data_IF_289474121695
#
_entry.id   IF_289474121695
#
_cell.length_a   1.000
_cell.length_b   1.000
_cell.length_c   1.000
_cell.angle_alpha   90.00
_cell.angle_beta   90.00
_cell.angle_gamma   90.00
#
_symmetry.space_group_name_H-M   'P 1'
#
loop_
_entity.id
_entity.type
_entity.pdbx_description
1 polymer ?
#
# COMPACT_ATOMS: atom_id res chain seq x y z
N UNK A 1 1.54 2.01 -25.07
CA UNK A 1 1.30 0.59 -24.79
C UNK A 1 1.10 0.10 -23.18
N UNK A 2 2.52 0.23 -22.74
CA UNK A 2 1.77 -0.29 -20.78
C UNK A 2 0.56 1.25 -20.04
N UNK A 3 1.14 2.31 -20.10
CA UNK A 3 0.54 3.53 -19.58
C UNK A 3 -0.92 3.35 -20.30
N UNK A 4 -0.88 2.80 -21.43
CA UNK A 4 -2.37 2.81 -21.88
C UNK A 4 -3.19 1.09 -21.42
N UNK A 5 -2.28 0.33 -21.25
CA UNK A 5 -3.10 -0.95 -20.62
C UNK A 5 -3.06 -0.47 -19.05
N UNK A 6 -2.58 0.50 -18.13
CA UNK A 6 -2.72 0.80 -17.05
C UNK A 6 -4.08 1.59 -17.13
N UNK A 7 -4.07 2.53 -18.02
CA UNK A 7 -5.33 3.24 -17.91
C UNK A 7 -6.64 2.69 -17.88
N UNK A 8 -6.65 1.73 -18.91
CA UNK A 8 -7.75 0.84 -19.39
C UNK A 8 -8.17 -0.11 -18.24
N UNK A 9 -6.97 -0.37 -17.49
CA UNK A 9 -7.59 -1.38 -15.99
C UNK A 9 -7.78 -0.40 -14.94
N UNK A 10 -7.17 0.71 -14.85
CA UNK A 10 -7.12 1.45 -13.07
C UNK A 10 -8.21 2.53 -13.78
N UNK A 11 -8.73 2.80 -15.14
CA UNK A 11 -9.21 4.19 -15.17
C UNK A 11 -8.40 5.41 -15.13
N UNK A 12 -7.12 5.35 -14.61
CA UNK A 12 -6.43 6.65 -14.55
C UNK A 12 -5.15 6.66 -14.05
N UNK A 13 -4.17 7.25 -14.44
CA UNK A 13 -2.63 7.19 -15.01
C UNK A 13 -1.48 7.14 -13.82
N UNK A 14 -2.37 7.66 -12.66
CA UNK A 14 -1.86 8.08 -11.27
C UNK A 14 -2.65 7.88 -10.47
N UNK A 15 -3.00 7.52 -9.46
CA UNK A 15 -3.94 7.94 -8.44
C UNK A 15 -2.81 8.73 -7.06
N UNK A 16 -3.51 10.51 -6.75
CA UNK A 16 -3.07 11.46 -6.31
C UNK A 16 -2.62 11.24 -4.89
N UNK A 17 -2.49 10.17 -4.31
CA UNK A 17 -2.82 9.85 -2.66
C UNK A 17 -0.93 9.38 -2.97
N UNK A 18 -0.06 10.63 -2.41
CA UNK A 18 1.34 10.88 -1.98
C UNK A 18 1.30 10.25 -0.91
N UNK A 19 2.70 9.87 -0.68
CA UNK A 19 2.90 8.84 -0.04
C UNK A 19 3.17 9.90 1.62
N UNK A 20 2.74 9.41 2.82
CA UNK A 20 2.27 9.65 3.93
C UNK A 20 3.66 10.73 4.11
N UNK A 21 3.53 12.15 4.39
CA UNK A 21 4.41 13.40 4.26
C UNK A 21 4.13 13.59 2.98
N UNK A 22 4.42 12.89 1.91
CA UNK A 22 4.79 13.51 0.73
C UNK A 22 3.53 14.49 0.08
N UNK A 23 2.39 14.19 0.63
CA UNK A 23 1.31 15.39 0.09
C UNK A 23 1.69 17.26 -0.08
N UNK A 24 2.76 17.17 0.55
CA UNK A 24 3.34 18.53 0.36
C UNK A 24 3.67 18.76 -1.18
N UNK A 25 4.54 17.53 -1.70
CA UNK A 25 4.83 17.76 -2.83
C UNK A 25 3.81 17.90 -4.10
N UNK A 26 2.30 18.14 -4.00
CA UNK A 26 1.41 18.07 -4.56
C UNK A 26 1.69 20.03 -4.57
N UNK A 27 2.07 20.01 -3.21
CA UNK A 27 1.90 22.37 -3.53
C UNK A 27 2.98 22.71 -3.88
N UNK A 28 3.94 22.25 -3.52
CA UNK A 28 5.75 22.77 -3.79
C UNK A 28 6.00 22.19 -5.11
N UNK A 29 6.61 23.21 -6.23
CA UNK A 29 7.70 22.61 -6.94
C UNK A 29 8.48 21.30 -6.57
N UNK A 30 7.95 20.11 -7.69
CA UNK A 30 8.64 18.81 -7.07
C UNK A 30 10.10 18.83 -7.92
N UNK A 31 10.62 20.01 -8.53
CA UNK A 31 11.61 19.77 -9.55
C UNK A 31 12.99 19.92 -8.55
N UNK A 32 12.55 20.24 -7.11
CA UNK A 32 13.54 20.35 -6.39
C UNK A 32 14.23 19.34 -5.32
N UNK A 33 13.22 18.97 -5.10
CA UNK A 33 13.46 17.09 -4.71
C UNK A 33 13.58 16.22 -5.36
N UNK A 34 12.99 16.10 -6.40
CA UNK A 34 13.22 15.06 -7.77
C UNK A 34 14.77 15.68 -8.30
N UNK A 35 15.61 16.73 -8.31
CA UNK A 35 17.02 16.92 -8.59
C UNK A 35 18.02 16.03 -6.90
N UNK A 36 16.86 16.50 -5.82
CA UNK A 36 17.77 15.80 -4.84
C UNK A 36 18.18 14.64 -4.89
N UNK A 37 16.95 13.76 -5.57
CA UNK A 37 17.23 12.13 -5.65
C UNK A 37 18.29 11.76 -6.39
N UNK A 38 18.86 12.26 -7.47
CA UNK A 38 19.69 12.06 -8.42
C UNK A 38 20.95 11.53 -7.83
N UNK A 39 21.54 12.13 -6.98
CA UNK A 39 22.90 11.65 -6.47
C UNK A 39 22.54 10.56 -5.56
N UNK A 40 21.53 10.15 -5.06
CA UNK A 40 21.14 8.61 -4.49
C UNK A 40 20.93 7.66 -5.28
N UNK A 41 20.37 8.29 -6.40
CA UNK A 41 20.22 7.46 -7.72
C UNK A 41 21.80 6.41 -8.36
N UNK A 42 22.45 7.62 -8.29
CA UNK A 42 23.78 7.79 -8.86
C UNK A 42 24.70 6.66 -8.23
N UNK A 43 24.56 6.91 -6.73
CA UNK A 43 25.31 6.25 -5.43
C UNK A 43 24.97 4.72 -5.86
N UNK A 44 23.35 4.44 -5.55
CA UNK A 44 22.84 3.45 -5.60
C UNK A 44 23.42 2.51 -7.09
N UNK A 45 23.77 2.73 -8.22
CA UNK A 45 23.92 2.17 -9.31
C UNK A 45 26.04 1.91 -8.99
N UNK A 46 26.75 2.88 -8.42
CA UNK A 46 27.74 3.11 -8.42
C UNK A 46 28.60 2.21 -7.27
N UNK A 47 27.71 2.10 -6.10
CA UNK A 47 28.11 2.24 -5.06
C UNK A 47 26.58 1.90 -3.83
N UNK A 48 26.15 0.74 -3.96
CA UNK A 48 25.35 -0.09 -3.06
C UNK A 48 25.25 -0.06 -1.67
N UNK A 49 26.11 0.90 -1.05
CA UNK A 49 25.50 0.80 0.54
C UNK A 49 24.21 1.45 0.86
N UNK A 50 24.28 1.71 2.02
CA UNK A 50 23.07 1.97 2.77
C UNK A 50 21.80 2.11 1.76
N UNK A 51 21.18 0.63 2.22
CA UNK A 51 20.39 0.36 1.22
C UNK A 51 18.91 0.06 2.16
N UNK A 52 17.82 0.34 1.39
CA UNK A 52 16.72 0.48 2.05
C UNK A 52 15.70 0.17 0.60
N UNK A 53 14.55 0.03 1.14
CA UNK A 53 13.41 -0.74 0.59
C UNK A 53 12.64 0.37 0.01
N UNK A 54 12.52 1.75 0.43
CA UNK A 54 11.60 3.01 0.46
C UNK A 54 12.56 4.04 0.80
N UNK A 55 13.25 5.06 0.23
CA UNK A 55 13.59 6.20 0.38
C UNK A 55 13.04 7.36 0.67
N UNK A 56 11.85 7.26 1.89
CA UNK A 56 11.12 8.44 2.13
C UNK A 56 11.37 10.10 2.67
N UNK A 57 10.21 10.78 3.17
CA UNK A 57 10.91 12.17 2.74
C UNK A 57 11.84 12.09 4.39
N UNK A 58 11.63 11.61 5.11
CA UNK A 58 12.63 11.28 6.23
C UNK A 58 13.80 10.90 5.95
N UNK A 59 14.31 10.06 4.78
CA UNK A 59 15.67 10.12 4.42
C UNK A 59 16.08 10.45 3.18
N UNK A 60 15.06 11.16 2.54
CA UNK A 60 15.50 11.82 1.57
C UNK A 60 14.57 13.61 1.83
N UNK A 61 15.03 14.01 2.29
CA UNK A 61 13.87 15.33 3.04
C UNK A 61 13.75 16.19 1.47
N UNK A 62 12.18 17.12 1.97
CA UNK A 62 11.37 17.54 0.84
C UNK A 62 12.45 19.27 0.65
N UNK A 63 12.50 19.11 -0.43
CA UNK A 63 13.55 20.50 -0.82
C UNK A 63 12.88 21.60 -0.98
N UNK A 64 12.15 22.41 -0.59
CA UNK A 64 11.93 24.26 -0.64
C UNK A 64 12.52 24.87 -1.59
N UNK A 65 13.79 24.65 -2.09
CA UNK A 65 14.36 25.66 -2.86
C UNK A 65 15.73 24.93 -2.94
N UNK A 66 16.74 25.34 -4.20
CA UNK A 66 17.81 25.51 -4.34
C UNK A 66 18.60 25.10 -3.18
N UNK A 67 19.57 23.70 -3.47
CA UNK A 67 20.35 23.56 -2.13
C UNK A 67 21.52 22.79 -2.79
N UNK A 68 22.84 22.73 -2.11
CA UNK A 68 23.83 22.06 -2.95
C UNK A 68 23.47 20.72 -3.42
N UNK A 69 22.49 20.26 -3.11
CA UNK A 69 22.13 18.54 -3.61
C UNK A 69 21.55 18.05 -4.32
N UNK A 70 20.54 18.84 -4.58
CA UNK A 70 19.83 19.31 -5.83
C UNK A 70 20.62 19.54 -7.15
N UNK A 71 21.21 20.75 -7.00
CA UNK A 71 21.92 21.46 -7.96
C UNK A 71 22.90 20.52 -8.09
N UNK A 72 24.06 19.40 -7.67
CA UNK A 72 24.65 18.31 -7.57
C UNK A 72 24.13 17.73 -8.34
N UNK A 73 22.54 17.00 -8.42
CA UNK A 73 21.40 16.30 -8.94
C UNK A 73 21.24 17.16 -10.36
N UNK A 74 20.73 18.02 -10.33
CA UNK A 74 20.47 18.48 -11.74
C UNK A 74 21.87 18.44 -12.42
N UNK A 75 23.07 19.39 -12.57
CA UNK A 75 24.29 19.24 -12.92
C UNK A 75 24.54 17.45 -13.36
N UNK A 76 24.52 16.71 -12.40
CA UNK A 76 25.06 15.20 -12.80
C UNK A 76 23.91 14.62 -14.00
N UNK A 77 22.65 15.08 -13.70
CA UNK A 77 21.76 14.73 -15.13
C UNK A 77 22.27 15.43 -16.52
N UNK A 78 22.47 16.53 -16.39
CA UNK A 78 23.04 17.17 -17.23
C UNK A 78 24.29 16.89 -18.02
N UNK A 79 25.10 16.39 -17.04
CA UNK A 79 26.48 15.90 -17.39
C UNK A 79 26.33 14.68 -18.01
N UNK A 80 25.56 13.53 -17.59
CA UNK A 80 24.85 12.49 -18.17
C UNK A 80 24.28 12.39 -19.48
N UNK A 81 23.70 13.21 -19.67
CA UNK A 81 22.79 13.47 -20.87
C UNK A 81 23.90 14.42 -22.22
N UNK A 82 24.73 15.21 -21.53
CA UNK A 82 25.86 15.97 -21.86
C UNK A 82 26.79 14.57 -22.86
N UNK A 83 27.11 13.89 -21.85
CA UNK A 83 28.14 13.04 -22.09
C UNK A 83 27.43 11.71 -23.24
N UNK A 84 26.08 11.23 -22.98
CA UNK A 84 25.40 10.58 -23.72
C UNK A 84 25.35 10.84 -25.45
N UNK A 85 24.91 12.63 -25.14
CA UNK A 85 25.04 12.89 -26.83
C UNK A 85 25.84 13.03 -27.54
N UNK A 86 27.24 13.57 -26.66
CA UNK A 86 28.61 13.78 -27.23
C UNK A 86 28.98 12.00 -27.79
N UNK A 87 28.72 10.58 -27.15
CA UNK A 87 29.12 9.36 -27.37
C UNK A 87 27.56 9.54 -28.47
N UNK A 88 26.86 9.54 -28.71
CA UNK A 88 26.05 9.29 -29.45
C UNK A 88 26.96 10.06 -31.06
N UNK A 89 27.25 11.26 -30.91
CA UNK A 89 26.92 11.98 -32.55
C UNK A 89 29.07 11.51 -32.32
N UNK A 90 29.74 10.96 -31.63
CA UNK A 90 30.92 10.57 -32.35
C UNK A 90 30.91 9.08 -32.17
N UNK A 91 29.83 8.70 -32.20
CA UNK A 91 30.23 6.92 -32.30
C UNK A 91 29.60 6.35 -33.43
N UNK A 92 30.69 5.82 -34.33
CA UNK A 92 30.09 5.42 -35.69
C UNK A 92 29.65 3.84 -35.65
N UNK A 93 28.50 3.43 -36.29
CA UNK A 93 28.21 1.66 -36.40
C UNK A 93 29.15 1.31 -37.28
N UNK A 94 29.68 0.51 -36.66
CA UNK A 94 30.44 -0.17 -37.77
C UNK A 94 29.97 -1.76 -36.90
N UNK A 95 30.09 -2.94 -37.68
CA UNK A 95 29.86 -3.99 -37.05
C UNK A 95 31.17 -4.59 -36.33
N UNK A 96 32.53 -4.38 -36.90
CA UNK A 96 33.94 -4.61 -36.58
C UNK A 96 34.19 -3.51 -35.52
N UNK A 97 33.49 -2.64 -35.06
CA UNK A 97 34.37 -2.18 -33.89
C UNK A 97 32.70 -1.29 -32.32
N UNK A 98 33.38 -1.38 -31.74
CA UNK A 98 32.73 -1.26 -30.31
C UNK A 98 32.12 0.59 -30.46
N UNK A 99 30.86 0.70 -30.56
CA UNK A 99 30.54 2.03 -30.73
C UNK A 99 29.60 2.87 -29.04
N UNK A 100 30.53 4.17 -29.29
CA UNK A 100 30.12 4.58 -28.27
C UNK A 100 28.42 5.31 -28.50
N UNK A 101 27.99 4.76 -29.16
CA UNK A 101 26.44 4.97 -29.05
C UNK A 101 25.68 3.96 -28.07
N UNK A 102 26.39 3.09 -27.62
CA UNK A 102 25.84 2.48 -26.98
C UNK A 102 25.22 3.08 -25.36
N UNK A 103 26.37 3.93 -25.13
CA UNK A 103 26.23 4.84 -23.61
C UNK A 103 25.28 5.82 -23.98
N UNK A 104 25.20 6.04 -25.34
CA UNK A 104 24.00 7.06 -25.70
C UNK A 104 22.44 6.41 -25.45
N UNK A 105 22.05 5.20 -25.85
CA UNK A 105 21.33 4.26 -26.00
C UNK A 105 21.19 3.76 -24.21
N UNK A 106 22.02 3.69 -23.61
CA UNK A 106 21.62 3.33 -22.44
C UNK A 106 21.19 4.48 -21.37
N UNK A 107 21.52 5.67 -21.84
CA UNK A 107 21.31 7.10 -21.37
C UNK A 107 19.62 7.24 -21.43
N UNK A 108 19.20 6.86 -23.05
CA UNK A 108 17.99 7.41 -23.40
C UNK A 108 17.48 5.73 -22.39
N UNK A 109 17.22 4.68 -22.57
CA UNK A 109 16.64 3.67 -22.18
C UNK A 109 16.49 3.85 -20.35
N UNK A 110 17.30 4.53 -19.66
CA UNK A 110 17.41 4.92 -18.49
C UNK A 110 16.44 5.97 -18.21
N UNK A 111 16.24 7.12 -18.89
CA UNK A 111 15.24 8.06 -19.27
C UNK A 111 14.15 7.43 -18.95
N UNK A 112 13.59 6.79 -20.01
CA UNK A 112 12.30 6.27 -20.71
C UNK A 112 12.03 5.11 -19.22
N UNK A 113 12.98 4.34 -18.89
CA UNK A 113 12.40 3.51 -17.76
C UNK A 113 12.47 4.45 -16.49
N UNK A 114 12.93 5.34 -16.06
CA UNK A 114 12.85 5.97 -14.42
C UNK A 114 11.81 6.68 -14.69
N UNK A 115 11.51 7.65 -15.89
CA UNK A 115 10.46 8.07 -16.15
C UNK A 115 9.08 8.33 -15.31
N UNK A 116 8.48 6.81 -15.63
CA UNK A 116 7.08 6.72 -14.58
C UNK A 116 7.27 6.46 -13.31
N UNK A 117 8.45 6.44 -12.26
CA UNK A 117 8.72 6.46 -11.22
C UNK A 117 9.69 7.60 -10.58
N UNK A 118 10.20 8.61 -11.56
CA UNK A 118 10.85 9.99 -11.16
C UNK A 118 9.92 10.50 -10.60
N UNK A 119 8.79 10.53 -10.30
CA UNK A 119 8.15 11.78 -9.55
C UNK A 119 7.97 13.30 -10.49
N UNK A 120 8.36 13.22 -11.35
CA UNK A 120 8.37 14.11 -12.19
C UNK A 120 7.34 14.46 -13.35
N UNK A 121 6.62 13.30 -13.74
CA UNK A 121 5.31 13.32 -14.81
C UNK A 121 4.11 12.71 -13.64
N UNK A 122 4.70 11.71 -12.70
CA UNK A 122 3.10 10.84 -12.36
C UNK A 122 4.17 11.04 -10.38
N UNK A 123 3.29 11.04 -9.71
CA UNK A 123 3.78 10.78 -8.28
C UNK A 123 2.90 9.39 -8.08
N UNK A 124 4.05 8.83 -7.70
CA UNK A 124 4.26 6.99 -7.70
C UNK A 124 3.67 7.25 -6.28
N UNK A 125 3.67 7.59 -5.37
CA UNK A 125 3.62 6.74 -4.40
C UNK A 125 4.97 6.49 -3.46
N UNK A 126 6.20 6.69 -3.84
CA UNK A 126 7.49 6.74 -3.68
C UNK A 126 8.66 7.34 -3.93
N UNK A 127 9.41 8.15 -2.76
CA UNK A 127 10.05 8.73 -3.49
C UNK A 127 11.31 8.49 -4.25
N UNK A 128 12.45 7.48 -3.45
CA UNK A 128 12.92 6.65 -4.62
C UNK A 128 13.13 5.33 -3.91
N UNK A 129 13.03 4.49 -4.75
CA UNK A 129 13.20 2.90 -3.81
C UNK A 129 13.92 2.04 -4.87
N UNK A 130 15.22 0.93 -4.16
CA UNK A 130 15.61 0.44 -5.26
C UNK A 130 15.31 -0.49 -6.39
N UNK A 131 13.99 -1.44 -6.06
CA UNK A 131 13.19 -1.73 -7.05
C UNK A 131 12.71 -0.45 -8.13
N UNK A 132 12.63 0.61 -7.99
CA UNK A 132 12.88 1.30 -8.99
C UNK A 132 13.70 1.31 -10.21
N UNK A 133 15.03 1.10 -10.13
CA UNK A 133 15.97 0.75 -10.29
C UNK A 133 16.31 -0.44 -10.92
N UNK A 134 15.31 -1.34 -11.04
CA UNK A 134 15.79 -2.81 -11.75
C UNK A 134 15.88 -2.34 -13.23
N UNK A 135 14.70 -2.10 -14.02
CA UNK A 135 14.77 -1.44 -15.51
C UNK A 135 15.39 -0.66 -15.82
N UNK A 136 15.95 0.62 -15.17
CA UNK A 136 16.44 1.74 -15.43
C UNK A 136 18.40 1.53 -15.35
N UNK A 137 18.97 0.54 -14.57
CA UNK A 137 20.26 -0.27 -14.46
C UNK A 137 20.33 -1.14 -15.50
N UNK A 138 19.86 -1.57 -16.56
CA UNK A 138 19.87 -1.87 -18.07
C UNK A 138 20.83 -1.28 -18.42
N UNK A 139 20.67 0.02 -18.36
CA UNK A 139 21.01 1.51 -19.63
C UNK A 139 22.29 1.67 -18.96
N UNK A 140 22.43 1.50 -16.98
CA UNK A 140 23.65 1.75 -16.92
C UNK A 140 24.88 0.62 -17.13
N UNK A 141 24.01 -0.85 -17.31
CA UNK A 141 25.10 -1.95 -16.80
C UNK A 141 25.42 -1.71 -19.01
N UNK A 142 24.71 -1.63 -19.92
CA UNK A 142 25.29 -1.14 -21.11
C UNK A 142 25.95 -0.45 -21.43
N UNK A 143 26.14 0.80 -20.72
CA UNK A 143 27.14 2.17 -20.57
C UNK A 143 28.41 1.49 -19.99
N UNK A 144 28.39 0.50 -18.71
CA UNK A 144 29.99 0.39 -17.85
C UNK A 144 30.34 -0.98 -18.75
N UNK A 145 29.22 -1.74 -19.47
CA UNK A 145 30.25 -2.95 -20.26
C UNK A 145 31.05 -2.29 -21.59
N UNK A 146 30.55 -1.19 -22.20
CA UNK A 146 31.04 -0.56 -23.06
C UNK A 146 32.32 0.08 -22.92
N UNK A 147 32.36 0.92 -21.75
CA UNK A 147 33.97 1.09 -20.87
C UNK A 147 34.61 0.03 -20.76
N UNK A 148 34.15 -0.79 -19.75
CA UNK A 148 34.88 -1.91 -19.86
C UNK A 148 35.31 -2.64 -21.06
N UNK A 149 35.11 -2.79 -21.98
CA UNK A 149 35.18 -3.61 -23.01
C UNK A 149 36.42 -2.32 -23.84
N UNK A 150 35.88 -1.29 -23.78
CA UNK A 150 37.11 -0.39 -24.54
C UNK A 150 38.26 -0.12 -23.69
N UNK A 151 38.22 -0.03 -22.43
CA UNK A 151 39.57 -0.40 -21.59
C UNK A 151 40.44 -1.45 -21.89
N UNK A 152 38.83 -2.55 -22.09
CA UNK A 152 40.18 -4.26 -22.54
C UNK A 152 40.72 -4.18 -23.60
N UNK A 153 40.04 -3.61 -24.79
CA UNK A 153 41.11 -3.28 -25.65
C UNK A 153 42.50 -2.59 -25.60
N UNK A 154 42.68 -1.87 -24.25
CA UNK A 154 44.04 -1.46 -24.51
C UNK A 154 44.74 -1.89 -22.97
N UNK A 155 43.92 -2.28 -22.21
CA UNK A 155 44.40 -2.71 -20.94
C UNK A 155 43.58 -3.84 -20.23
N UNK A 156 43.71 -5.26 -20.41
CA UNK A 156 42.97 -6.46 -20.44
C UNK A 156 43.57 -6.73 -19.13
N UNK A 157 44.36 -6.49 -18.96
CA UNK A 157 44.72 -7.06 -17.04
C UNK A 157 43.73 -6.10 -15.95
N UNK A 158 44.28 -4.55 -16.48
CA UNK A 158 43.71 -3.87 -15.87
C UNK A 158 42.02 -3.92 -15.85
N UNK A 159 41.45 -4.35 -17.02
CA UNK A 159 40.12 -4.67 -17.23
C UNK A 159 39.17 -5.36 -16.54
N UNK A 160 40.52 -6.69 -16.84
CA UNK A 160 39.67 -8.01 -16.02
C UNK A 160 39.81 -7.96 -14.22
N UNK A 161 41.05 -7.06 -13.37
CA UNK A 161 40.88 -6.62 -12.04
C UNK A 161 39.62 -6.35 -11.92
N UNK A 162 39.56 -5.11 -12.93
CA UNK A 162 37.92 -4.50 -12.16
C UNK A 162 37.01 -5.10 -12.46
N UNK A 163 36.76 -5.86 -13.02
CA UNK A 163 35.59 -7.34 -13.40
C UNK A 163 35.55 -7.91 -12.23
N UNK A 164 36.86 -8.32 -11.91
CA UNK A 164 36.62 -9.88 -10.87
C UNK A 164 36.35 -8.83 -9.60
N UNK A 165 36.84 -7.91 -9.17
CA UNK A 165 37.21 -6.69 -8.31
C UNK A 165 35.06 -6.21 -7.74
N UNK A 166 34.60 -5.99 -8.91
CA UNK A 166 33.05 -5.28 -9.59
C UNK A 166 32.27 -6.34 -8.88
N UNK A 167 32.82 -7.57 -9.36
CA UNK A 167 32.19 -8.92 -9.34
C UNK A 167 31.65 -9.34 -8.16
N UNK A 168 33.15 -9.46 -7.02
CA UNK A 168 33.42 -9.63 -6.37
C UNK A 168 32.80 -8.94 -4.66
N UNK A 169 33.04 -8.06 -5.14
CA UNK A 169 32.30 -6.71 -4.18
C UNK A 169 30.51 -7.12 -4.36
N UNK A 170 30.14 -7.10 -5.49
CA UNK A 170 28.50 -7.26 -5.68
C UNK A 170 27.99 -8.58 -5.08
N UNK A 171 28.84 -9.68 -5.71
CA UNK A 171 28.58 -10.50 -4.72
C UNK A 171 28.81 -10.87 -2.83
N UNK A 172 29.25 -10.55 -2.68
CA UNK A 172 29.70 -9.74 -1.39
C UNK A 172 28.63 -9.31 -0.58
N UNK A 173 28.13 -8.08 -1.65
CA UNK A 173 27.25 -6.91 -0.75
C UNK A 173 25.86 -8.19 -1.25
N UNK A 174 25.69 -8.98 -2.21
CA UNK A 174 24.59 -9.30 -2.30
C UNK A 174 23.75 -10.71 -1.37
N UNK A 175 25.44 -11.18 -0.68
CA UNK A 175 25.16 -12.32 0.60
C UNK A 175 24.69 -11.62 1.58
N UNK A 176 25.86 -10.64 2.17
CA UNK A 176 25.58 -10.15 3.24
C UNK A 176 24.00 -9.26 3.47
N UNK A 177 23.27 -9.30 2.45
CA UNK A 177 22.01 -8.47 2.40
C UNK A 177 20.60 -9.28 2.32
N UNK A 178 21.10 -10.81 1.98
CA UNK A 178 20.15 -12.27 1.47
C UNK A 178 19.69 -12.27 2.93
N UNK A 179 20.12 -12.38 4.30
CA UNK A 179 19.26 -12.47 5.02
C UNK A 179 18.49 -11.66 5.64
N UNK A 180 18.59 -10.55 5.25
CA UNK A 180 17.92 -9.28 5.96
C UNK A 180 16.31 -9.51 5.55
N UNK A 181 16.30 -9.91 3.96
CA UNK A 181 15.31 -10.69 3.33
C UNK A 181 14.33 -11.65 3.47
N UNK A 182 15.06 -12.52 4.41
CA UNK A 182 14.16 -13.69 5.23
C UNK A 182 12.56 -13.56 5.58
N UNK A 183 12.08 -12.32 5.83
CA UNK A 183 10.91 -12.19 6.41
C UNK A 183 10.63 -10.75 6.37
N UNK A 184 9.43 -10.43 6.65
CA UNK A 184 9.22 -8.99 7.09
C UNK A 184 9.50 -8.05 7.75
N UNK A 185 9.49 -8.81 9.61
CA UNK A 185 9.83 -7.89 10.70
C UNK A 185 11.68 -8.26 10.15
N UNK A 186 12.25 -8.92 9.51
CA UNK A 186 13.80 -8.87 9.98
C UNK A 186 14.22 -7.45 9.08
N UNK A 187 13.13 -7.63 7.84
CA UNK A 187 13.44 -6.60 6.57
C UNK A 187 13.20 -5.14 7.49
N UNK A 188 12.55 -4.90 8.41
CA UNK A 188 11.70 -3.38 9.00
C UNK A 188 12.64 -3.37 10.16
N UNK A 189 12.96 -4.15 10.69
CA UNK A 189 14.07 -4.04 11.63
C UNK A 189 15.01 -3.80 11.65
N UNK A 190 15.83 -3.78 10.32
CA UNK A 190 16.79 -3.59 9.95
C UNK A 190 16.75 -2.55 9.48
N UNK A 191 15.81 -2.05 8.76
CA UNK A 191 15.70 -0.58 8.21
C UNK A 191 15.89 0.30 9.37
N UNK A 192 14.76 0.07 10.10
CA UNK A 192 14.81 1.05 11.70
C UNK A 192 15.72 1.10 12.20
N UNK A 193 16.75 0.14 12.14
CA UNK A 193 18.10 0.00 12.82
C UNK A 193 18.34 1.60 12.04
N UNK A 194 19.23 1.30 10.84
CA UNK A 194 19.65 2.44 9.65
C UNK A 194 18.91 3.31 9.62
N UNK A 195 17.54 3.57 9.37
CA UNK A 195 16.92 4.67 9.20
C UNK A 195 15.79 4.80 10.27
N UNK A 196 16.05 5.08 11.39
CA UNK A 196 15.03 5.31 12.34
C UNK A 196 13.94 6.17 11.91
N UNK A 197 14.57 7.11 11.13
CA UNK A 197 13.88 8.63 10.60
C UNK A 197 12.72 8.40 9.67
N UNK A 198 12.70 6.92 9.01
CA UNK A 198 11.80 6.39 8.19
C UNK A 198 10.49 5.70 8.80
N UNK A 199 9.76 6.95 9.09
CA UNK A 199 8.24 6.54 9.55
C UNK A 199 7.70 5.46 9.14
N UNK A 200 7.41 5.58 7.53
CA UNK A 200 6.51 4.43 7.10
C UNK A 200 7.40 3.12 7.45
N UNK A 201 8.46 2.62 7.77
CA UNK A 201 9.12 1.66 7.96
C UNK A 201 8.52 1.10 9.68
N UNK A 202 8.77 2.58 10.59
CA UNK A 202 8.27 2.05 11.66
C UNK A 202 6.49 1.68 11.84
N UNK A 203 6.04 2.21 10.56
CA UNK A 203 4.45 1.69 10.98
C UNK A 203 4.73 0.07 10.40
N UNK A 204 5.14 -0.42 9.23
CA UNK A 204 5.05 -1.43 8.72
C UNK A 204 5.96 -2.63 9.81
N UNK A 205 7.30 -2.51 10.50
CA UNK A 205 7.62 -2.81 11.28
C UNK A 205 6.55 -3.12 12.89
N UNK A 206 5.56 -2.42 12.65
CA UNK A 206 4.39 -2.29 13.74
C UNK A 206 3.83 -3.36 13.41
N UNK A 207 3.40 -3.19 11.57
CA UNK A 207 2.55 -5.01 11.69
C UNK A 207 3.05 -5.59 11.40
N UNK A 208 4.29 -6.34 11.25
CA UNK A 208 5.01 -7.42 11.08
C UNK A 208 5.23 -7.61 12.88
N UNK A 209 5.20 -7.12 13.91
CA UNK A 209 5.03 -7.23 15.27
C UNK A 209 3.87 -8.20 15.62
N UNK A 210 2.42 -7.35 14.95
CA UNK A 210 1.51 -7.68 15.46
C UNK A 210 1.12 -8.97 14.44
N UNK A 211 1.55 -9.79 13.31
CA UNK A 211 1.52 -10.76 12.94
C UNK A 211 2.44 -11.78 13.75
N UNK A 212 3.29 -11.09 14.18
CA UNK A 212 4.09 -12.21 14.95
C UNK A 212 4.19 -12.79 16.21
N UNK A 213 2.59 -12.02 17.02
CA UNK A 213 2.48 -12.33 18.32
C UNK A 213 3.00 -11.34 18.93
N UNK A 214 3.54 -10.40 18.88
CA UNK A 214 4.38 -9.32 19.61
C UNK A 214 3.67 -7.99 19.91
N UNK A 215 2.14 -7.42 20.77
CA UNK A 215 1.72 -6.70 20.39
C UNK A 215 2.27 -5.64 21.50
N UNK A 216 3.14 -5.95 21.99
CA UNK A 216 3.84 -4.55 22.78
C UNK A 216 5.09 -4.29 22.04
N UNK A 217 6.10 -5.01 21.08
CA UNK A 217 6.43 -4.11 20.53
C UNK A 217 5.91 -3.71 19.03
N UNK A 218 4.82 -4.23 18.83
CA UNK A 218 4.09 -3.51 17.37
C UNK A 218 3.94 -2.28 17.80
N UNK A 219 2.74 -2.16 19.53
CA UNK A 219 2.71 -0.64 19.93
C UNK A 219 3.69 0.41 19.95
N UNK A 220 4.50 0.00 20.62
CA UNK A 220 5.78 0.92 20.62
C UNK A 220 6.31 1.63 19.35
N UNK A 221 5.81 -0.03 17.86
CA UNK A 221 6.34 0.95 16.50
C UNK A 221 5.33 1.62 15.87
N UNK A 222 3.99 1.57 16.41
CA UNK A 222 3.62 2.62 15.82
C UNK A 222 3.41 3.95 16.59
N UNK A 223 3.66 3.83 17.88
CA UNK A 223 4.04 5.06 18.21
C UNK A 223 5.33 6.16 17.78
N UNK A 224 6.11 5.09 17.42
CA UNK A 224 7.28 6.22 16.92
C UNK A 224 6.73 6.66 15.33
N UNK A 225 5.86 5.39 14.67
CA UNK A 225 5.42 6.04 13.48
C UNK A 225 4.46 7.07 13.13
N UNK A 226 3.75 7.38 14.35
CA UNK A 226 2.45 8.41 14.45
C UNK A 226 3.47 9.77 14.93
N UNK A 227 4.26 9.53 15.68
CA UNK A 227 5.63 10.58 16.13
C UNK A 227 6.17 11.38 14.73
N UNK A 228 6.90 10.19 13.88
CA UNK A 228 7.80 10.58 12.93
C UNK A 228 6.76 11.57 11.68
N UNK A 229 5.74 10.54 11.21
CA UNK A 229 4.69 11.03 10.21
C UNK A 229 3.44 11.67 10.57
N UNK A 230 3.73 11.93 12.27
CA UNK A 230 2.36 13.05 12.36
C UNK A 230 0.98 12.37 12.57
N UNK A 231 0.32 12.27 13.28
CA UNK A 231 -0.90 11.45 13.21
C UNK A 231 -1.88 12.10 12.19
N UNK A 232 -1.80 11.99 11.23
CA UNK A 232 -2.30 11.88 10.09
C UNK A 232 -3.25 10.50 9.78
N UNK A 233 -4.32 10.81 9.45
CA UNK A 233 -6.01 10.13 8.81
C UNK A 233 -5.69 8.90 8.68
N UNK A 234 -4.75 8.88 7.38
CA UNK A 234 -4.29 7.71 6.55
C UNK A 234 -4.02 6.85 7.35
N UNK A 235 -2.84 7.11 8.16
CA UNK A 235 -1.91 6.57 9.03
C UNK A 235 -2.52 5.76 10.56
N UNK A 236 -3.74 6.34 10.68
CA UNK A 236 -4.19 6.60 12.08
C UNK A 236 -5.58 5.12 11.53
N UNK A 237 -5.96 5.62 10.45
CA UNK A 237 -6.66 4.12 10.35
C UNK A 237 -5.94 2.96 9.39
N UNK A 238 -4.78 3.01 8.77
CA UNK A 238 -3.96 1.78 9.02
C UNK A 238 -3.70 1.04 9.85
N UNK A 239 -3.29 1.70 10.96
CA UNK A 239 -2.80 1.41 12.00
C UNK A 239 -3.86 1.09 12.80
N UNK A 240 -5.31 1.40 12.57
CA UNK A 240 -6.16 0.96 13.63
C UNK A 240 -7.14 -0.43 12.49
N UNK A 241 -6.69 -0.44 11.68
CA UNK A 241 -7.16 -2.00 10.83
C UNK A 241 -6.60 -3.14 12.01
N UNK A 242 -5.16 -3.19 11.50
CA UNK A 242 -4.40 -4.01 12.54
C UNK A 242 -4.73 -4.44 13.80
N UNK A 243 -5.20 -2.81 14.59
CA UNK A 243 -5.18 -3.04 15.89
C UNK A 243 -6.52 -3.87 15.99
N UNK A 244 -7.45 -3.42 15.22
CA UNK A 244 -9.08 -3.92 15.49
C UNK A 244 -8.91 -5.88 15.28
N UNK A 245 -7.81 -5.91 14.26
CA UNK A 245 -7.78 -7.55 13.46
C UNK A 245 -7.03 -8.14 14.94
N UNK A 246 -5.84 -7.38 15.45
CA UNK A 246 -5.42 -8.02 17.17
C UNK A 246 -6.34 -7.59 17.91
N UNK A 247 -7.77 -7.36 17.94
CA UNK A 247 -8.84 -7.35 19.46
C UNK A 247 -8.27 -5.97 20.34
N UNK A 248 -7.44 -4.91 19.65
CA UNK A 248 -6.74 -4.03 20.27
C UNK A 248 -7.38 -3.05 19.93
N UNK A 249 -9.35 -3.08 20.39
CA UNK A 249 -10.16 -1.96 20.05
C UNK A 249 -10.13 -0.80 20.95
N UNK A 250 -9.86 -0.87 22.15
CA UNK A 250 -9.61 0.55 22.94
C UNK A 250 -8.32 1.81 22.28
N UNK A 251 -7.20 0.96 21.90
CA UNK A 251 -6.70 1.98 21.03
C UNK A 251 -6.81 2.32 19.91
N UNK A 252 -7.34 0.87 18.59
CA UNK A 252 -8.32 1.51 17.52
C UNK A 252 -9.07 3.03 17.77
N UNK A 253 -10.11 2.61 18.63
CA UNK A 253 -10.92 3.72 18.58
C UNK A 253 -10.70 4.97 18.78
N UNK A 254 -9.26 5.51 19.48
CA UNK A 254 -8.75 6.80 20.31
C UNK A 254 -8.14 6.97 18.60
N UNK A 255 -7.51 6.33 18.04
CA UNK A 255 -6.82 6.97 16.67
C UNK A 255 -7.66 6.60 15.49
N UNK A 256 -8.91 6.19 15.43
CA UNK A 256 -10.10 6.33 14.83
C UNK A 256 -10.87 7.88 14.86
N UNK A 257 -10.97 7.90 16.28
CA UNK A 257 -11.73 8.92 17.16
C UNK A 257 -10.66 10.25 16.33
N UNK A 258 -9.60 10.38 16.45
CA UNK A 258 -8.74 11.00 16.15
C UNK A 258 -8.92 11.16 14.57
N UNK A 259 -8.80 10.39 13.50
CA UNK A 259 -8.56 10.81 12.59
C UNK A 259 -10.06 10.88 11.60
N UNK A 260 -11.22 10.41 12.25
CA UNK A 260 -12.69 11.30 12.14
C UNK A 260 -12.65 12.85 12.31
N UNK A 261 -12.29 13.37 13.37
CA UNK A 261 -11.65 14.91 14.20
C UNK A 261 -10.98 15.39 12.75
N UNK A 262 -9.77 14.99 12.62
CA UNK A 262 -9.40 15.98 11.26
C UNK A 262 -10.01 15.77 9.96
N UNK A 263 -10.38 14.70 9.45
CA UNK A 263 -11.58 14.78 8.19
C UNK A 263 -12.59 13.43 8.09
N UNK A 264 -13.92 15.35 8.69
CA UNK A 264 -14.87 14.29 9.09
C UNK A 264 -15.75 13.46 7.62
N UNK A 265 -15.28 14.47 6.44
CA UNK A 265 -16.04 13.57 5.05
C UNK A 265 -14.76 12.41 4.80
N UNK A 266 -14.30 11.51 5.05
CA UNK A 266 -13.70 10.18 5.41
C UNK A 266 -14.11 9.01 6.07
N UNK A 267 -15.41 9.25 5.52
CA UNK A 267 -16.52 7.86 5.99
C UNK A 267 -16.08 6.97 6.68
N UNK A 268 -14.76 6.00 6.38
CA UNK A 268 -14.19 4.93 6.40
C UNK A 268 -13.57 5.03 8.10
N UNK A 269 -12.87 5.95 8.64
CA UNK A 269 -13.19 6.08 10.21
C UNK A 269 -14.38 5.33 11.01
N UNK A 270 -15.62 6.46 10.63
CA UNK A 270 -16.70 5.83 11.31
C UNK A 270 -17.05 4.72 10.66
N UNK A 271 -16.75 4.30 9.83
CA UNK A 271 -17.11 2.91 9.19
C UNK A 271 -16.28 1.99 10.08
N UNK A 272 -15.19 2.18 10.39
CA UNK A 272 -14.47 0.74 11.54
C UNK A 272 -14.68 1.28 12.47
N UNK A 273 -15.39 2.18 13.07
CA UNK A 273 -15.75 2.42 14.74
C UNK A 273 -17.24 1.63 14.78
N UNK A 274 -17.98 1.12 13.62
CA UNK A 274 -18.91 0.58 14.15
C UNK A 274 -19.05 -0.72 14.43
N UNK A 275 -17.93 -1.42 13.85
CA UNK A 275 -17.42 -2.89 14.25
C UNK A 275 -16.58 -2.81 15.57
N UNK A 276 -16.30 -1.58 16.11
CA UNK A 276 -15.49 -1.95 17.77
C UNK A 276 -16.66 -1.39 18.74
N UNK A 277 -17.67 -0.53 18.13
CA UNK A 277 -18.83 -0.76 19.51
C UNK A 277 -20.01 -1.34 19.27
N UNK A 278 -20.27 -1.88 17.55
CA UNK A 278 -20.55 -3.22 18.11
C UNK A 278 -20.16 -5.02 18.65
N UNK A 279 -18.76 -4.39 18.63
CA UNK A 279 -18.26 -5.71 19.57
C UNK A 279 -18.27 -5.54 21.05
N UNK A 280 -18.88 -3.76 21.20
CA UNK A 280 -18.84 -3.53 23.11
C UNK A 280 -20.10 -3.56 23.17
N UNK A 281 -20.97 -3.63 22.42
CA UNK A 281 -22.39 -3.87 23.01
C UNK A 281 -22.77 -2.21 23.03
N UNK A 282 -22.16 -1.12 22.39
CA UNK A 282 -22.07 0.09 22.28
C UNK A 282 -23.23 0.09 20.97
N UNK A 283 -24.73 0.15 20.91
CA UNK A 283 -25.30 -0.25 19.65
C UNK A 283 -25.97 1.05 19.42
N UNK A 284 -26.34 2.04 20.00
CA UNK A 284 -26.47 3.33 19.76
C UNK A 284 -25.14 3.78 18.78
N UNK A 285 -24.01 4.22 19.69
CA UNK A 285 -23.30 4.42 18.93
C UNK A 285 -22.91 3.55 17.31
N UNK A 286 -22.80 2.51 17.31
CA UNK A 286 -22.84 1.54 15.97
C UNK A 286 -23.39 2.14 14.83
N UNK A 287 -24.71 2.63 15.31
CA UNK A 287 -26.04 3.00 14.05
C UNK A 287 -25.38 4.46 14.00
N UNK A 288 -25.06 5.27 14.94
CA UNK A 288 -24.60 6.59 14.57
C UNK A 288 -23.04 6.48 13.22
N UNK A 289 -22.69 5.64 13.63
CA UNK A 289 -21.31 5.26 13.15
C UNK A 289 -21.75 5.03 11.79
N UNK A 290 -22.61 4.43 11.68
CA UNK A 290 -22.90 3.44 10.40
C UNK A 290 -23.65 4.38 9.95
N UNK A 291 -24.45 4.75 9.78
CA UNK A 291 -25.46 6.29 9.19
C UNK A 291 -24.63 6.94 8.56
N UNK A 292 -23.80 8.03 9.49
CA UNK A 292 -22.84 8.52 8.54
C UNK A 292 -21.92 8.13 7.48
N UNK A 293 -21.23 6.84 7.65
CA UNK A 293 -20.69 6.46 6.79
C UNK A 293 -21.76 5.89 5.64
N UNK A 294 -22.59 5.68 5.95
CA UNK A 294 -23.58 6.01 4.59
C UNK A 294 -24.38 7.46 3.82
N UNK A 295 -23.80 7.94 4.88
CA UNK A 295 -23.92 9.42 4.35
C UNK A 295 -23.17 9.70 2.94
N UNK A 296 -21.74 9.38 3.37
CA UNK A 296 -20.42 9.71 2.88
C UNK A 296 -20.76 8.28 1.30
N UNK A 297 -20.85 7.33 1.78
CA UNK A 297 -20.98 5.92 0.77
C UNK A 297 -22.62 5.36 1.10
N UNK A 298 -23.45 6.16 0.43
CA UNK A 298 -24.63 5.58 0.43
C UNK A 298 -24.57 4.07 -0.88
N UNK A 299 -23.83 3.43 -1.16
CA UNK A 299 -23.48 1.81 -1.28
C UNK A 299 -22.58 0.91 -0.80
N UNK A 300 -22.23 1.51 0.20
CA UNK A 300 -21.29 0.82 1.69
C UNK A 300 -22.20 -0.32 2.14
N UNK A 301 -22.44 -1.96 1.29
CA UNK A 301 -22.92 -2.78 2.16
C UNK A 301 -22.54 -3.04 3.26
N UNK A 302 -21.03 -3.13 3.63
CA UNK A 302 -21.06 -3.48 5.22
C UNK A 302 -21.12 -2.56 6.04
N UNK A 303 -21.71 -1.22 5.65
CA UNK A 303 -22.16 -0.56 7.09
C UNK A 303 -23.64 -0.82 6.69
N UNK A 304 -24.53 -0.79 6.01
CA UNK A 304 -25.85 -1.38 5.86
C UNK A 304 -25.85 -2.89 7.28
N UNK A 305 -24.92 -3.35 7.15
CA UNK A 305 -25.24 -4.76 7.54
C UNK A 305 -24.64 -4.46 8.79
N UNK A 306 -23.83 -3.65 9.43
CA UNK A 306 -23.45 -3.32 11.02
C UNK A 306 -24.73 -2.24 11.51
N UNK A 307 -25.74 -1.58 10.54
CA UNK A 307 -26.34 -0.69 10.54
C UNK A 307 -27.73 -1.79 11.47
N UNK A 308 -27.66 -3.05 10.25
CA UNK A 308 -28.89 -3.98 10.75
C UNK A 308 -28.92 -4.39 11.92
N UNK A 309 -27.35 -4.85 12.27
CA UNK A 309 -27.10 -5.47 13.66
C UNK A 309 -27.42 -4.47 14.66
N UNK A 310 -27.21 -3.24 14.62
CA UNK A 310 -27.15 -2.34 15.52
C UNK A 310 -28.62 -1.84 15.63
N UNK A 311 -29.50 -1.99 14.98
CA UNK A 311 -31.14 -1.83 14.95
C UNK A 311 -31.57 -2.86 15.80
N UNK A 312 -31.41 -3.80 15.40
CA UNK A 312 -31.30 -5.29 15.55
C UNK A 312 -31.67 -5.13 17.26
N UNK A 313 -30.20 -5.02 17.88
CA UNK A 313 -29.81 -5.12 19.00
C UNK A 313 -30.59 -4.29 20.08
N UNK A 314 -31.19 -3.18 19.17
CA UNK A 314 -31.90 -1.98 20.06
C UNK A 314 -33.69 -2.68 19.87
N UNK A 315 -33.91 -3.71 19.52
CA UNK A 315 -35.51 -3.71 19.10
C UNK A 315 -36.34 -3.19 18.19
N UNK A 316 -35.45 -2.30 16.78
CA UNK A 316 -36.18 -1.71 16.12
C UNK A 316 -36.03 -2.75 14.82
N UNK A 317 -36.89 -3.75 15.12
CA UNK A 317 -36.35 -4.95 13.99
C UNK A 317 -37.11 -4.57 12.52
N UNK A 318 -37.86 -3.63 12.20
CA UNK A 318 -38.19 -3.42 10.82
C UNK A 318 -37.58 -2.51 10.08
N UNK A 319 -36.94 -1.71 11.11
CA UNK A 319 -35.98 -0.84 10.44
C UNK A 319 -34.47 -1.79 9.98
N UNK A 320 -33.88 -3.01 11.07
CA UNK A 320 -32.99 -3.94 10.84
C UNK A 320 -33.32 -4.32 9.79
N UNK A 321 -34.65 -5.41 9.18
CA UNK A 321 -35.01 -6.26 8.12
C UNK A 321 -34.90 -4.50 6.84
N UNK A 322 -34.78 -3.86 6.74
CA UNK A 322 -34.65 -2.48 5.70
C UNK A 322 -33.16 -2.13 5.26
N UNK A 323 -32.33 -2.07 6.64
CA UNK A 323 -30.97 -1.78 6.09
C UNK A 323 -30.61 -3.66 6.04
N UNK A 324 -31.04 -4.24 6.07
CA UNK A 324 -30.44 -5.98 5.61
C UNK A 324 -30.92 -6.07 4.65
N UNK A 325 -31.84 -5.34 4.05
CA UNK A 325 -32.74 -5.71 2.49
C UNK A 325 -31.27 -4.94 1.50
N UNK A 326 -30.89 -3.56 2.37
CA UNK A 326 -30.56 -2.44 1.59
C UNK A 326 -28.88 -2.70 1.23
N UNK A 327 -28.45 -4.02 2.45
CA UNK A 327 -27.01 -4.61 2.09
C UNK A 327 -27.10 -5.77 1.41
N UNK A 328 -28.22 -6.17 0.82
CA UNK A 328 -28.24 -7.52 -0.17
C UNK A 328 -28.41 -6.54 -1.53
N UNK A 329 -28.99 -5.59 -1.73
CA UNK A 329 -29.08 -4.89 -2.93
C UNK A 329 -27.62 -4.18 -3.20
N UNK A 330 -26.88 -3.55 -2.44
CA UNK A 330 -25.76 -2.65 -2.65
C UNK A 330 -23.93 -3.88 -2.77
N UNK A 331 -24.43 -5.03 -2.29
CA UNK A 331 -23.09 -5.72 -2.99
C UNK A 331 -23.23 -7.51 -2.65
N UNK A 332 -24.40 -7.63 -1.32
CA UNK A 332 -23.56 -8.57 -0.91
C UNK A 332 -25.07 -10.29 -1.17
N UNK A 333 -25.73 -9.99 -2.10
CA UNK A 333 -26.85 -10.44 -2.77
C UNK A 333 -26.14 -11.76 -2.83
N UNK A 334 -24.64 -12.25 -3.06
CA UNK A 334 -24.45 -13.68 -3.54
C UNK A 334 -24.25 -14.56 -2.52
N UNK A 335 -23.49 -13.63 -1.20
CA UNK A 335 -23.74 -14.44 0.21
C UNK A 335 -24.75 -14.81 0.70
N UNK A 336 -24.52 -16.28 0.96
CA UNK A 336 -25.65 -17.06 1.74
C UNK A 336 -25.89 -16.19 3.09
N UNK A 337 -24.94 -15.96 3.69
CA UNK A 337 -24.87 -15.57 5.21
C UNK A 337 -25.92 -13.76 5.20
N UNK A 338 -26.07 -13.53 4.26
CA UNK A 338 -26.77 -12.17 4.64
C UNK A 338 -28.43 -12.66 4.49
N UNK A 339 -28.87 -13.57 3.20
CA UNK A 339 -29.93 -13.75 3.71
C UNK A 339 -30.22 -14.65 4.39
N UNK A 340 -29.18 -15.40 5.11
CA UNK A 340 -29.90 -16.18 6.82
C UNK A 340 -29.81 -14.65 8.07
N UNK A 341 -29.04 -13.62 7.62
CA UNK A 341 -29.29 -12.99 8.71
C UNK A 341 -30.46 -12.13 8.36
N UNK A 342 -30.88 -11.79 6.83
CA UNK A 342 -32.03 -11.21 7.16
C UNK A 342 -33.24 -12.24 7.73
N UNK A 343 -33.24 -13.70 7.54
CA UNK A 343 -34.29 -14.37 7.92
C UNK A 343 -34.16 -14.51 9.73
N UNK A 344 -33.09 -14.39 9.80
CA UNK A 344 -33.02 -14.10 11.82
C UNK A 344 -33.64 -13.00 11.87
N UNK A 345 -34.08 -11.61 11.30
CA UNK A 345 -34.03 -10.37 11.93
C UNK A 345 -35.58 -10.82 11.52
N UNK A 346 -36.22 -11.09 10.40
CA UNK A 346 -37.62 -11.60 10.02
C UNK A 346 -38.28 -12.45 11.30
N UNK A 347 -37.36 -13.86 11.80
CA UNK A 347 -37.92 -14.45 13.00
C UNK A 347 -38.24 -13.70 14.01
N UNK A 348 -37.31 -12.98 14.39
CA UNK A 348 -37.54 -12.25 15.70
C UNK A 348 -38.61 -11.08 15.60
N UNK A 349 -39.13 -10.51 14.00
CA UNK A 349 -40.31 -9.80 13.85
C UNK A 349 -41.45 -10.33 14.20
N UNK A 350 -41.39 -11.48 13.99
CA UNK A 350 -42.92 -12.47 13.37
C UNK A 350 -42.65 -12.89 12.14
N UNK A 351 -42.35 -11.76 11.34
CA UNK A 351 -42.40 -12.26 9.99
C UNK A 351 -41.72 -13.66 9.43
N UNK A 352 -42.17 -14.90 9.78
CA UNK A 352 -42.01 -16.43 9.45
C UNK A 352 -42.37 -16.73 7.66
N UNK A 353 -43.17 -15.92 7.01
CA UNK A 353 -43.31 -16.02 5.65
C UNK A 353 -42.21 -15.42 5.11
N UNK A 354 -41.63 -14.24 5.36
CA UNK A 354 -40.40 -14.00 4.32
C UNK A 354 -39.37 -14.34 4.91
N UNK A 355 -39.53 -14.78 6.41
CA UNK A 355 -38.08 -15.48 6.80
C UNK A 355 -37.86 -16.71 6.39
N UNK A 356 -38.93 -17.70 5.99
CA UNK A 356 -38.45 -18.93 5.08
C UNK A 356 -38.15 -18.69 3.65
N UNK A 357 -39.26 -17.37 3.06
CA UNK A 357 -38.21 -17.14 1.54
C UNK A 357 -36.82 -16.67 1.13
N UNK A 358 -36.25 -16.14 3.09
CA UNK A 358 -34.80 -15.57 3.37
C UNK A 358 -33.48 -16.96 3.03
N UNK A 359 -34.85 -17.86 3.83
CA UNK A 359 -33.99 -18.89 3.76
C UNK A 359 -33.66 -20.02 2.71
N UNK A 360 -35.04 -20.10 2.14
CA UNK A 360 -34.65 -20.70 0.76
C UNK A 360 -33.59 -19.79 -0.38
N UNK A 361 -33.89 -18.41 -0.61
CA UNK A 361 -32.48 -17.71 -1.31
C UNK A 361 -31.38 -17.73 -0.39
N UNK A 362 -31.20 -18.28 1.02
CA UNK A 362 -29.73 -18.48 1.73
C UNK A 362 -29.46 -19.89 0.61
N UNK A 363 -30.07 -20.99 0.80
CA UNK A 363 -29.86 -22.09 0.67
C UNK A 363 -29.69 -22.21 -0.99
N UNK A 364 -29.87 -21.82 -1.76
CA UNK A 364 -29.74 -21.52 -3.12
C UNK A 364 -28.32 -20.82 -3.70
N UNK A 365 -27.72 -19.85 -2.80
CA UNK A 365 -26.39 -19.87 -2.68
C UNK A 365 -25.57 -20.44 -1.68
N UNK A 366 -25.70 -21.82 -1.01
CA UNK A 366 -25.14 -22.29 -0.32
C UNK A 366 -24.21 -23.40 -1.04
N UNK A 367 -22.77 -23.11 -1.18
CA UNK A 367 -21.71 -23.58 -1.65
C UNK A 367 -21.11 -24.67 -1.18
N UNK A 368 -21.67 -25.33 -0.09
CA UNK A 368 -21.12 -26.45 0.80
C UNK A 368 -22.44 -27.47 1.55
N UNK A 369 -22.70 -28.79 1.45
CA UNK A 369 -23.35 -29.52 2.02
C UNK A 369 -23.61 -29.41 3.46
N UNK A 370 -22.46 -28.67 4.07
CA UNK A 370 -22.27 -28.14 5.86
C UNK A 370 -23.05 -27.24 5.28
N UNK A 371 -23.13 -26.09 4.63
CA UNK A 371 -24.01 -25.12 4.87
C UNK A 371 -25.69 -24.86 4.72
N UNK A 372 -25.98 -26.12 3.87
CA UNK A 372 -27.30 -26.50 3.60
C UNK A 372 -27.99 -27.25 4.99
N UNK A 373 -26.91 -28.04 5.78
CA UNK A 373 -27.77 -28.12 6.80
C UNK A 373 -27.95 -27.53 7.87
N UNK A 374 -26.24 -26.48 7.74
CA UNK A 374 -27.31 -25.47 9.01
C UNK A 374 -28.67 -24.74 8.39
N UNK A 375 -28.67 -24.27 7.54
CA UNK A 375 -30.13 -23.65 7.12
C UNK A 375 -31.27 -24.67 7.13
N UNK A 376 -31.17 -26.22 7.09
CA UNK A 376 -32.04 -27.21 7.56
C UNK A 376 -32.39 -27.03 9.04
N UNK A 377 -31.14 -26.72 10.13
CA UNK A 377 -31.08 -27.04 11.61
C UNK A 377 -31.68 -25.46 11.71
N UNK A 378 -31.81 -24.21 11.15
CA UNK A 378 -32.52 -23.41 11.95
C UNK A 378 -33.69 -23.50 11.53
N UNK A 379 -34.63 -23.83 10.43
CA UNK A 379 -35.55 -24.66 10.12
C UNK A 379 -36.21 -25.56 10.73
N UNK A 380 -35.37 -26.42 11.57
CA UNK A 380 -35.80 -27.47 11.90
C UNK A 380 -36.40 -26.99 13.67
N UNK A 381 -35.45 -26.34 13.91
CA UNK A 381 -35.53 -25.77 15.15
C UNK A 381 -36.76 -24.74 15.51
N UNK A 382 -36.80 -23.83 14.57
CA UNK A 382 -37.87 -22.63 14.75
C UNK A 382 -39.04 -23.29 14.17
N UNK A 383 -39.39 -24.39 13.46
CA UNK A 383 -40.80 -25.23 13.60
C UNK A 383 -41.31 -26.14 14.78
N UNK A 384 -40.17 -26.97 15.38
CA UNK A 384 -40.36 -27.15 16.99
C UNK A 384 -40.64 -26.44 18.08
N UNK A 385 -39.70 -25.05 18.19
CA UNK A 385 -40.62 -23.63 18.96
C UNK A 385 -41.88 -22.93 18.80
N UNK A 386 -41.93 -23.26 17.75
CA UNK A 386 -43.57 -22.69 17.47
C UNK A 386 -45.10 -23.18 17.85
N UNK A 387 -44.64 -24.50 18.59
CA UNK A 387 -45.82 -25.24 19.13
C UNK A 387 -45.78 -25.07 20.54
N UNK A 388 -45.83 -23.78 20.86
CA UNK A 388 -47.20 -23.44 22.42
C UNK A 388 -47.91 -23.17 22.31
N UNK A 389 -48.61 -23.30 23.18
CA UNK A 389 -50.23 -22.36 22.64
C UNK A 389 -50.32 -21.38 23.80
#
# INVERSE_FOLDING_TARGET
LLLFGRFLVLGELGEPYAPLGASILTEIPRIWTVAATWPHIIRLLFFPLDLSVDYGPGVIPVALGWSSVNVTGALLVLGILALALAAWRRGVLSPDRLSSRAIGWGAVWFVITISPTSNFFFLSGILLAERTLYLPSVGFVAAAAWALLRLWQGRPRLAGVILVLALGLMCGRTWARTPTWKNNLEVFHVLTSEHPEAGRAQWLLGDSYFAAGQPREGLRAYRYAIGILGGHYNLLVGISRTLIGAGHDAAAELLLKHAWEQRPEFGVAPGLLTHIYDRQGRYPEAEAAARYALEEDSTDAVQYHALSRALQAQGRLEEAVDARRAAIRHGESGHMQQWMWLAEVQLELGDTVQAWASLDSANLRAGSVRERRLIDSIRAERRVGGTHP
#
